data_IF_398243378302
#
_entry.id   IF_398243378302
#
_cell.length_a   1.000
_cell.length_b   1.000
_cell.length_c   1.000
_cell.angle_alpha   90.00
_cell.angle_beta   90.00
_cell.angle_gamma   90.00
#
_symmetry.space_group_name_H-M   'P 1'
#
loop_
_entity.id
_entity.type
_entity.pdbx_description
1 polymer ?
#
# COMPACT_ATOMS: atom_id res chain seq x y z
N UNK A 1 15.62 -7.26 -2.74
CA UNK A 1 16.25 -8.54 -3.62
C UNK A 1 16.11 -9.73 -3.36
N UNK A 2 15.06 -10.13 -2.42
CA UNK A 2 14.13 -11.58 -2.43
C UNK A 2 13.56 -11.53 -3.25
N UNK A 3 12.79 -10.90 -3.56
CA UNK A 3 11.40 -10.73 -4.46
C UNK A 3 12.10 -10.85 -5.79
N UNK A 4 13.22 -10.26 -6.39
CA UNK A 4 13.88 -10.52 -7.43
C UNK A 4 14.10 -12.10 -7.13
N UNK A 5 14.22 -12.63 -7.15
CA UNK A 5 14.69 -14.13 -6.74
C UNK A 5 12.91 -15.39 -7.13
N UNK A 6 12.74 -15.76 -8.34
CA UNK A 6 11.89 -16.81 -8.57
C UNK A 6 11.51 -18.09 -7.95
N UNK A 7 10.77 -17.69 -6.68
CA UNK A 7 10.17 -18.55 -5.52
C UNK A 7 8.72 -18.93 -6.45
N UNK A 8 9.04 -20.55 -6.10
CA UNK A 8 7.54 -20.70 -6.56
C UNK A 8 6.44 -20.54 -5.89
N UNK A 9 5.46 -20.17 -6.32
CA UNK A 9 3.78 -19.42 -5.70
C UNK A 9 3.69 -18.29 -5.99
N UNK A 10 4.87 -17.32 -6.34
CA UNK A 10 4.83 -16.08 -5.91
C UNK A 10 4.29 -15.50 -7.34
N UNK A 11 3.24 -14.59 -7.46
CA UNK A 11 2.24 -14.03 -8.79
C UNK A 11 3.39 -13.79 -9.73
N UNK A 12 4.67 -12.98 -9.21
CA UNK A 12 5.74 -12.47 -10.25
C UNK A 12 6.18 -13.89 -10.97
N UNK A 13 5.65 -15.35 -10.90
CA UNK A 13 6.20 -16.15 -11.72
C UNK A 13 5.35 -16.64 -13.29
N UNK A 14 3.89 -16.22 -12.60
CA UNK A 14 2.81 -16.48 -13.27
C UNK A 14 3.29 -15.71 -15.21
N UNK A 15 3.53 -14.32 -15.16
CA UNK A 15 4.54 -14.42 -16.50
C UNK A 15 5.45 -13.60 -16.06
N UNK A 16 6.77 -13.45 -16.96
CA UNK A 16 8.03 -12.83 -16.57
C UNK A 16 8.13 -11.46 -18.05
N UNK A 17 7.76 -10.67 -17.08
CA UNK A 17 7.55 -9.09 -18.06
C UNK A 17 9.32 -8.60 -17.81
N UNK A 18 9.96 -8.33 -19.03
CA UNK A 18 10.85 -7.76 -18.93
C UNK A 18 11.28 -6.64 -18.30
N UNK A 19 10.52 -5.59 -18.02
CA UNK A 19 10.87 -4.38 -17.47
C UNK A 19 9.91 -4.48 -15.72
N UNK A 20 10.17 -5.89 -15.36
CA UNK A 20 9.64 -6.05 -14.10
C UNK A 20 9.17 -4.53 -12.91
N UNK A 21 8.42 -3.91 -11.93
CA UNK A 21 9.04 -3.40 -10.86
C UNK A 21 9.10 -4.37 -9.75
N UNK A 22 9.98 -4.38 -8.82
CA UNK A 22 10.07 -4.88 -7.67
C UNK A 22 8.79 -4.81 -6.65
N UNK A 23 7.86 -6.08 -6.18
CA UNK A 23 6.50 -5.31 -5.50
C UNK A 23 6.59 -4.45 -4.14
N UNK A 24 7.92 -5.05 -3.79
CA UNK A 24 8.60 -3.80 -2.23
C UNK A 24 8.55 -2.61 -2.58
N UNK A 25 9.14 -2.34 -3.52
CA UNK A 25 9.39 -0.44 -4.28
C UNK A 25 7.71 -0.20 -4.37
N UNK A 26 7.04 -1.09 -5.41
CA UNK A 26 5.98 -0.44 -5.41
C UNK A 26 5.32 -0.38 -4.17
N UNK A 27 4.96 -1.13 -3.55
CA UNK A 27 4.09 -1.19 -2.13
C UNK A 27 4.64 -0.12 -1.27
N UNK A 28 5.85 0.26 -1.39
CA UNK A 28 6.44 1.49 -0.60
C UNK A 28 5.85 2.76 -1.14
N UNK A 29 5.98 2.96 -2.64
CA UNK A 29 5.88 4.09 -3.11
C UNK A 29 4.07 4.10 -3.27
N UNK A 30 3.20 3.52 -3.06
CA UNK A 30 2.03 3.36 -3.08
C UNK A 30 1.72 4.03 -1.69
N UNK A 31 2.15 3.40 -0.71
CA UNK A 31 1.79 3.90 0.52
C UNK A 31 2.28 5.29 1.33
N UNK A 32 3.71 5.80 0.16
CA UNK A 32 4.04 6.94 1.16
C UNK A 32 3.44 7.88 0.14
N UNK A 33 2.94 7.72 -1.23
CA UNK A 33 2.02 8.44 -2.31
C UNK A 33 0.46 8.70 -1.55
N UNK A 34 0.22 8.17 -1.18
CA UNK A 34 -1.04 7.91 -0.48
C UNK A 34 -1.59 8.08 0.91
N UNK A 35 -0.69 8.53 1.64
CA UNK A 35 -0.44 8.84 2.92
C UNK A 35 -0.25 10.89 2.81
N UNK A 36 -0.71 11.43 3.84
CA UNK A 36 -0.28 12.66 4.13
C UNK A 36 1.23 12.97 5.15
N UNK A 37 2.18 13.91 4.66
CA UNK A 37 3.39 13.90 4.93
C UNK A 37 3.00 14.61 6.36
N UNK A 38 3.32 13.97 7.84
CA UNK A 38 3.03 14.83 8.70
C UNK A 38 3.98 15.90 9.15
N UNK A 39 4.81 16.05 8.33
CA UNK A 39 6.00 17.13 8.92
C UNK A 39 4.95 18.20 7.61
N UNK A 40 4.60 18.41 6.91
CA UNK A 40 3.55 19.15 6.21
C UNK A 40 3.09 20.34 7.00
N UNK A 41 3.22 21.70 7.03
CA UNK A 41 2.29 22.53 7.93
C UNK A 41 0.76 22.53 7.31
N UNK A 42 0.66 21.99 6.49
CA UNK A 42 -0.93 22.26 5.91
C UNK A 42 -1.45 21.34 6.73
N UNK A 43 -0.99 20.77 7.17
CA UNK A 43 -1.97 19.35 8.01
C UNK A 43 -2.07 19.94 9.46
N UNK A 44 -2.91 19.81 10.55
CA UNK A 44 -2.87 20.25 12.25
C UNK A 44 -2.91 19.05 12.58
N UNK A 45 -2.22 18.86 13.80
CA UNK A 45 -1.92 17.77 14.27
C UNK A 45 -3.42 16.88 14.48
N UNK A 46 -4.37 17.69 14.64
CA UNK A 46 -5.59 17.09 15.52
C UNK A 46 -5.95 16.46 14.07
N UNK A 47 -5.57 16.79 12.94
CA UNK A 47 -6.40 16.30 11.23
C UNK A 47 -5.35 14.74 11.65
N UNK A 48 -4.20 14.64 12.32
CA UNK A 48 -3.20 13.60 11.77
C UNK A 48 -3.52 12.36 13.15
N UNK A 49 -3.83 13.13 14.11
CA UNK A 49 -4.88 11.64 14.83
C UNK A 49 -5.28 10.42 14.62
N UNK A 50 -5.98 10.42 14.23
CA UNK A 50 -6.10 9.13 13.36
C UNK A 50 -5.45 8.02 13.33
N UNK A 51 -3.99 8.82 12.29
CA UNK A 51 -3.07 7.65 11.74
C UNK A 51 -2.34 7.95 12.85
N UNK A 52 -1.97 8.76 13.81
CA UNK A 52 -1.44 8.23 15.01
C UNK A 52 -1.66 7.92 15.73
N UNK A 53 -3.38 7.16 15.91
CA UNK A 53 -3.67 5.88 16.61
C UNK A 53 -3.44 4.91 16.40
N UNK A 54 -3.87 4.34 14.73
CA UNK A 54 -3.62 3.63 14.01
C UNK A 54 -2.28 2.60 14.30
N UNK A 55 -1.18 3.81 14.06
CA UNK A 55 -0.09 3.36 14.39
C UNK A 55 0.84 2.92 15.51
N UNK A 56 0.02 3.72 16.64
CA UNK A 56 0.05 3.71 17.90
C UNK A 56 -0.19 1.89 18.01
N UNK A 57 -1.49 1.72 17.81
CA UNK A 57 -1.82 0.64 17.98
C UNK A 57 -1.64 -0.78 17.29
N UNK A 58 -0.93 -0.39 16.05
CA UNK A 58 0.10 -1.28 15.43
C UNK A 58 1.46 -2.01 16.31
N UNK A 59 2.10 -0.74 16.53
CA UNK A 59 3.32 -1.18 17.30
C UNK A 59 3.50 -0.94 18.73
N UNK A 60 2.68 -0.42 19.52
CA UNK A 60 1.68 -0.78 20.65
C UNK A 60 0.86 -0.93 21.54
N UNK A 61 0.18 -1.92 20.97
CA UNK A 61 -1.04 -2.31 21.21
C UNK A 61 -1.36 -2.59 22.60
N UNK A 62 -0.58 -3.05 23.84
CA UNK A 62 -1.01 -2.94 25.06
C UNK A 62 -0.56 -1.73 25.71
N UNK A 63 -0.21 -0.76 24.92
CA UNK A 63 0.22 0.47 25.32
C UNK A 63 1.39 0.08 26.78
N UNK A 64 2.37 -0.75 26.63
CA UNK A 64 3.32 -0.81 27.55
C UNK A 64 4.19 0.46 28.04
N UNK A 65 4.34 0.99 26.76
CA UNK A 65 5.48 1.72 26.75
C UNK A 65 5.04 3.36 27.50
N UNK A 66 3.47 3.26 27.83
CA UNK A 66 2.92 4.59 28.07
C UNK A 66 3.37 5.65 27.42
N UNK A 67 3.72 5.71 25.98
CA UNK A 67 3.78 7.19 25.52
C UNK A 67 2.75 7.13 24.20
N UNK A 68 2.18 8.18 24.29
CA UNK A 68 1.55 8.45 22.85
C UNK A 68 2.25 8.78 21.83
N UNK A 69 1.92 8.65 20.80
CA UNK A 69 2.56 9.35 19.37
C UNK A 69 1.54 10.90 19.51
N UNK A 70 2.07 11.70 19.22
CA UNK A 70 1.59 13.16 19.83
C UNK A 70 2.70 14.32 18.94
N UNK A 71 3.86 13.99 17.98
CA UNK A 71 4.12 14.55 17.74
C UNK A 71 4.42 14.46 16.09
N UNK A 72 4.32 15.89 15.35
CA UNK A 72 4.24 15.48 14.20
C UNK A 72 5.56 14.39 13.58
N UNK A 73 6.53 14.46 14.33
CA UNK A 73 8.06 14.01 14.09
C UNK A 73 7.80 12.73 14.48
N UNK A 74 6.96 12.40 15.41
CA UNK A 74 6.87 10.71 16.24
C UNK A 74 5.92 9.91 14.94
N UNK A 75 5.20 10.89 14.56
CA UNK A 75 3.97 10.76 13.67
C UNK A 75 4.64 10.02 12.08
N UNK A 76 5.57 10.50 11.92
CA UNK A 76 6.33 10.58 10.62
C UNK A 76 6.85 9.39 10.58
N UNK A 77 7.70 9.04 11.72
CA UNK A 77 9.16 8.06 12.19
C UNK A 77 7.95 6.53 11.74
N UNK A 78 7.30 6.63 12.79
CA UNK A 78 6.02 5.57 12.71
C UNK A 78 5.76 5.38 11.48
N UNK A 79 4.99 5.89 10.53
CA UNK A 79 4.77 6.09 9.00
C UNK A 79 5.79 5.54 8.28
N UNK A 80 7.30 5.85 8.34
CA UNK A 80 8.27 5.53 7.66
C UNK A 80 9.00 4.22 7.90
N UNK A 81 8.61 3.74 9.50
CA UNK A 81 8.80 2.23 10.04
C UNK A 81 7.49 1.17 9.40
N UNK A 82 6.48 1.86 9.74
CA UNK A 82 5.63 0.76 9.30
C UNK A 82 5.75 0.46 7.66
N UNK A 83 5.89 1.46 6.51
CA UNK A 83 6.10 1.60 5.32
C UNK A 83 7.43 0.45 4.83
N UNK A 84 8.41 0.83 5.86
CA UNK A 84 9.69 -0.30 5.27
C UNK A 84 9.34 -1.60 6.07
N UNK A 85 8.67 -2.00 7.09
CA UNK A 85 8.38 -2.93 7.32
C UNK A 85 7.83 -3.81 6.16
N UNK A 86 6.36 -3.36 6.12
CA UNK A 86 5.37 -3.76 5.24
C UNK A 86 5.32 -4.14 3.83
N UNK A 87 6.66 -3.31 3.18
CA UNK A 87 7.44 -3.08 1.74
C UNK A 87 8.13 -4.85 1.96
N UNK A 88 8.59 -5.22 3.25
CA UNK A 88 8.72 -6.85 3.22
C UNK A 88 8.50 -7.77 3.20
N UNK A 89 8.66 -8.68 2.06
CA UNK A 89 7.78 -9.78 1.72
C UNK A 89 6.77 -10.19 2.66
N UNK A 90 7.27 -10.85 3.78
CA UNK A 90 7.01 -11.79 4.69
C UNK A 90 5.40 -11.44 5.56
N UNK A 91 6.07 -9.93 6.40
CA UNK A 91 5.12 -9.02 6.60
C UNK A 91 3.97 -8.69 5.80
N UNK A 92 4.25 -8.88 4.36
CA UNK A 92 3.31 -8.10 3.22
C UNK A 92 1.91 -9.01 2.89
N UNK A 93 2.17 -10.39 3.26
CA UNK A 93 1.35 -11.24 3.12
C UNK A 93 0.54 -11.94 4.53
N UNK A 94 0.68 -11.03 5.90
CA UNK A 94 0.32 -11.09 7.11
C UNK A 94 -1.00 -9.92 7.69
N UNK A 95 -1.69 -10.90 7.78
CA UNK A 95 -3.22 -9.80 7.78
C UNK A 95 -2.93 -8.83 8.42
N UNK A 96 -2.29 -8.58 10.08
CA UNK A 96 -1.96 -7.55 10.49
C UNK A 96 -1.68 -6.51 9.58
N UNK A 97 -0.56 -6.69 9.22
CA UNK A 97 0.18 -5.71 8.48
C UNK A 97 -0.77 -5.12 6.66
N UNK A 98 -1.72 -6.17 6.64
CA UNK A 98 -2.30 -5.62 5.28
C UNK A 98 -3.49 -4.58 5.91
N UNK A 99 -4.11 -5.21 7.25
CA UNK A 99 -5.38 -4.50 7.52
C UNK A 99 -5.17 -3.37 7.98
N UNK A 100 -3.92 -3.27 8.66
CA UNK A 100 -3.32 -1.87 9.39
C UNK A 100 -3.26 -0.79 8.15
N UNK A 101 -2.16 -0.60 6.76
CA UNK A 101 -2.27 -0.61 5.37
C UNK A 101 -3.67 -0.30 4.94
N UNK A 102 -4.37 -0.96 4.90
CA UNK A 102 -5.88 -0.56 4.69
C UNK A 102 -6.45 0.69 5.08
N UNK A 103 -6.42 0.65 6.44
CA UNK A 103 -6.78 1.44 7.57
C UNK A 103 -6.21 2.76 7.44
N UNK A 104 -4.99 2.72 7.26
CA UNK A 104 -3.98 4.19 7.21
C UNK A 104 -4.34 4.98 6.29
N UNK A 105 -4.01 3.82 5.14
CA UNK A 105 -4.62 4.42 3.43
C UNK A 105 -6.31 5.05 3.36
N UNK A 106 -7.29 4.34 4.31
CA UNK A 106 -8.83 4.70 4.61
C UNK A 106 -8.59 5.90 4.86
N UNK A 107 -7.94 6.22 5.98
CA UNK A 107 -7.67 7.47 7.28
C UNK A 107 -7.50 8.40 6.22
N UNK A 108 -5.90 8.30 5.33
CA UNK A 108 -5.50 9.23 4.80
C UNK A 108 -6.25 9.95 3.57
N UNK A 109 -6.92 8.94 3.00
CA UNK A 109 -8.07 9.27 1.91
C UNK A 109 -8.96 10.50 3.05
N UNK A 110 -9.94 10.49 3.92
CA UNK A 110 -10.74 11.65 4.52
C UNK A 110 -9.95 12.30 4.62
N UNK A 111 -8.67 12.41 5.33
CA UNK A 111 -7.48 13.81 5.41
C UNK A 111 -7.36 14.68 4.06
N UNK A 112 -7.29 14.20 2.86
CA UNK A 112 -6.87 14.39 1.63
C UNK A 112 -7.70 15.02 0.74
N UNK A 113 -8.69 13.74 0.24
CA UNK A 113 -10.15 13.69 -0.25
C UNK A 113 -11.28 13.28 0.62
N UNK A 114 -11.86 14.58 1.34
CA UNK A 114 -13.23 14.14 2.13
C UNK A 114 -14.17 13.65 1.37
N UNK A 115 -14.66 14.32 0.48
CA UNK A 115 -15.66 14.27 -1.27
C UNK A 115 -15.54 12.65 -1.31
N UNK A 116 -14.35 12.26 -1.30
CA UNK A 116 -14.58 11.25 -2.36
C UNK A 116 -14.59 9.96 -1.81
N UNK A 117 -15.12 8.67 -2.49
CA UNK A 117 -15.38 7.51 -1.40
C UNK A 117 -14.23 6.74 -1.65
N UNK A 118 -13.25 6.33 -2.50
CA UNK A 118 -12.58 5.55 -2.51
C UNK A 118 -10.94 6.61 -3.02
N UNK A 119 -10.00 5.77 -3.14
CA UNK A 119 -8.59 6.05 -4.06
C UNK A 119 -8.66 5.56 -4.92
N UNK A 120 -8.70 6.35 -6.22
CA UNK A 120 -8.45 5.66 -7.57
C UNK A 120 -6.87 6.13 -8.18
N UNK A 121 -6.05 4.61 -8.25
CA UNK A 121 -4.80 4.56 -8.80
C UNK A 121 -4.62 4.57 -10.25
N UNK A 122 -4.12 5.07 -11.06
CA UNK A 122 -4.12 4.83 -12.71
C UNK A 122 -2.68 4.73 -13.05
N UNK A 123 -2.42 3.38 -13.62
CA UNK A 123 -1.22 2.90 -14.48
C UNK A 123 -1.46 3.06 -15.81
N UNK A 124 -0.82 4.02 -16.82
CA UNK A 124 -0.94 3.54 -17.90
C UNK A 124 0.18 2.63 -19.01
N UNK A 125 1.15 2.21 -17.76
CA UNK A 125 1.98 1.67 -18.69
C UNK A 125 2.46 0.25 -17.71
N UNK A 126 1.10 -0.51 -17.41
CA UNK A 126 0.81 -1.39 -16.53
C UNK A 126 1.73 -2.49 -16.40
N UNK A 127 2.53 -3.09 -18.24
CA UNK A 127 3.40 -3.60 -17.63
C UNK A 127 3.19 -5.28 -17.32
N UNK A 128 4.27 -5.86 -16.27
CA UNK A 128 3.58 -6.53 -15.70
C UNK A 128 2.59 -6.56 -14.32
N UNK A 129 2.13 -5.64 -14.50
CA UNK A 129 0.78 -5.43 -12.84
C UNK A 129 1.34 -5.34 -11.62
N UNK A 130 2.80 -4.78 -11.69
CA UNK A 130 2.95 -4.38 -9.92
C UNK A 130 2.23 -3.41 -9.17
N UNK A 131 1.55 -2.41 -10.26
CA UNK A 131 1.08 -1.47 -9.50
C UNK A 131 -0.34 -1.83 -9.23
N UNK A 132 -0.84 -1.96 -10.29
CA UNK A 132 -2.44 -3.14 -10.41
C UNK A 132 -2.55 -4.13 -8.82
N UNK A 133 -1.65 -4.75 -8.93
CA UNK A 133 -1.90 -5.79 -8.46
C UNK A 133 -1.85 -5.31 -6.50
N UNK A 134 -0.35 -4.29 -5.93
CA UNK A 134 -0.54 -3.91 -4.90
C UNK A 134 -1.26 -2.56 -4.82
N UNK A 135 -2.20 -2.02 -5.79
CA UNK A 135 -3.17 -1.08 -5.50
C UNK A 135 -4.30 -1.64 -4.83
N UNK A 136 -5.12 -3.15 -5.76
CA UNK A 136 -6.04 -3.89 -5.35
C UNK A 136 -5.81 -3.86 -3.82
N UNK A 137 -4.69 -4.77 -3.59
CA UNK A 137 -4.32 -5.34 -2.33
C UNK A 137 -4.57 -4.51 -1.41
N UNK A 138 -4.58 -3.08 -1.17
CA UNK A 138 -4.67 -2.03 -0.19
C UNK A 138 -6.52 -1.37 -0.62
N UNK A 139 -6.89 -1.93 -1.53
CA UNK A 139 -7.99 -1.73 -1.80
C UNK A 139 -8.75 -0.31 -2.52
N UNK A 140 -7.38 0.28 -3.29
CA UNK A 140 -8.18 0.80 -4.64
C UNK A 140 -8.71 0.66 -5.51
N UNK A 141 -9.45 1.53 -6.22
CA UNK A 141 -9.69 1.17 -7.39
C UNK A 141 -8.79 1.71 -8.39
N UNK A 142 -8.76 0.57 -9.14
CA UNK A 142 -7.92 0.62 -10.24
C UNK A 142 -7.89 0.59 -11.44
N UNK A 143 -7.28 2.12 -12.18
CA UNK A 143 -7.40 1.84 -13.51
C UNK A 143 -5.80 1.23 -14.97
N UNK A 144 -6.13 0.79 -15.57
CA UNK A 144 -4.70 -0.03 -16.10
C UNK A 144 -4.73 0.17 -17.92
N UNK A 145 -3.91 0.39 -18.36
CA UNK A 145 -3.36 0.27 -19.58
C UNK A 145 -2.14 0.46 -20.11
N UNK A 146 -1.93 -0.02 -21.41
CA UNK A 146 -0.66 -0.50 -21.83
C UNK A 146 -0.80 0.04 -23.17
N UNK A 147 0.64 0.20 -24.45
CA UNK A 147 0.32 0.69 -25.73
C UNK A 147 0.46 -1.37 -26.32
N UNK A 148 1.15 -2.00 -25.68
CA UNK A 148 0.95 -3.29 -25.96
C UNK A 148 0.04 -4.17 -25.39
N UNK A 149 -0.95 -5.06 -26.52
CA UNK A 149 -1.98 -6.01 -25.59
C UNK A 149 -1.58 -7.26 -25.36
N UNK A 150 0.02 -7.54 -25.06
CA UNK A 150 0.18 -8.74 -24.29
C UNK A 150 0.02 -8.56 -22.44
N UNK A 151 0.51 -7.32 -22.17
CA UNK A 151 0.31 -6.38 -20.43
C UNK A 151 -1.26 -6.34 -20.77
N UNK A 152 -2.18 -5.92 -21.29
CA UNK A 152 -3.29 -6.06 -20.93
C UNK A 152 -4.58 -7.25 -21.07
N UNK A 153 -3.58 -8.29 -21.68
CA UNK A 153 -4.35 -9.31 -21.53
C UNK A 153 -4.11 -10.05 -20.08
N UNK A 154 -2.51 -10.25 -19.58
CA UNK A 154 -2.09 -10.69 -18.29
C UNK A 154 -2.68 -10.21 -17.65
N UNK A 155 -3.11 -8.64 -16.92
CA UNK A 155 -3.46 -7.56 -16.12
C UNK A 155 -5.16 -7.93 -15.79
N UNK A 156 -5.77 -7.84 -17.17
CA UNK A 156 -7.11 -8.50 -17.42
C UNK A 156 -7.30 -10.15 -16.47
N UNK A 157 -6.55 -11.30 -16.66
CA UNK A 157 -6.54 -12.59 -16.24
C UNK A 157 -6.15 -11.80 -14.64
N UNK A 158 -5.20 -11.48 -14.48
CA UNK A 158 -5.09 -11.06 -12.74
C UNK A 158 -6.04 -10.64 -11.82
N UNK A 159 -6.90 -9.07 -12.70
CA UNK A 159 -7.81 -8.82 -12.25
C UNK A 159 -9.13 -9.77 -11.87
N UNK A 160 -9.02 -10.52 -12.71
CA UNK A 160 -10.40 -11.77 -12.93
C UNK A 160 -10.36 -12.26 -11.70
N UNK A 161 -8.79 -12.79 -10.69
CA UNK A 161 -8.54 -13.84 -10.12
C UNK A 161 -8.68 -13.40 -9.06
N UNK A 162 -8.99 -11.71 -8.79
CA UNK A 162 -8.80 -11.21 -7.71
C UNK A 162 -9.89 -11.20 -7.16
N UNK A 163 -11.43 -10.81 -7.91
CA UNK A 163 -12.84 -10.95 -7.38
C UNK A 163 -13.19 -12.37 -6.83
N UNK A 164 -12.33 -13.21 -7.17
CA UNK A 164 -13.00 -14.89 -6.58
C UNK A 164 -12.04 -15.19 -5.92
N UNK A 165 -11.27 -14.32 -5.14
CA UNK A 165 -10.78 -15.04 -3.58
C UNK A 165 -11.44 -13.93 -2.66
N UNK A 166 -12.53 -13.16 -3.19
CA UNK A 166 -13.17 -12.45 -2.26
C UNK A 166 -14.37 -12.92 -1.46
N UNK A 167 -14.74 -13.67 -2.74
CA UNK A 167 -16.25 -15.01 -2.48
C UNK A 167 -15.96 -15.85 -1.31
#
# INVERSE_FOLDING_TARGET
>A
AAEKMRRRGHIQTFHIWWARRPLASTRATLMASLMPDPLDKNWSIETLRPLAAILQDFFDPMRVTGKEVSTRREIHEHMLKFIAQFADYDNSVDSKYLSTARSLISESRKIIHPNSTEWRVMDCFVGGGSLQVESNRLGCETFVGDLNPVPVLINTILAKNDKQSLE
#
